data_IF_944101841843
#
_entry.id   IF_944101841843
#
_cell.length_a   1.000
_cell.length_b   1.000
_cell.length_c   1.000
_cell.angle_alpha   90.00
_cell.angle_beta   90.00
_cell.angle_gamma   90.00
#
_symmetry.space_group_name_H-M   'P 1'
#
loop_
_entity.id
_entity.type
_entity.pdbx_description
1 polymer ?
#
# COMPACT_ATOMS: atom_id res chain seq x y z
N UNK A 1 -20.35 5.18 -14.18
CA UNK A 1 -19.55 4.70 -12.88
C UNK A 1 -20.38 3.17 -12.80
N UNK A 2 -19.34 2.44 -13.45
CA UNK A 2 -19.39 0.82 -13.06
C UNK A 2 -18.61 -0.03 -12.15
N UNK A 3 -19.14 -1.09 -11.58
CA UNK A 3 -18.73 -1.78 -10.75
C UNK A 3 -17.42 -2.55 -11.21
N UNK A 4 -16.28 -2.50 -10.88
CA UNK A 4 -15.08 -3.69 -11.25
C UNK A 4 -14.36 -4.43 -9.69
N UNK A 5 -13.78 -5.80 -10.28
CA UNK A 5 -13.04 -5.87 -9.39
C UNK A 5 -11.71 -5.71 -9.52
N UNK A 6 -11.01 -5.26 -8.43
CA UNK A 6 -9.40 -4.52 -8.45
C UNK A 6 -8.77 -5.36 -9.29
N UNK A 7 -8.80 -6.98 -9.62
CA UNK A 7 -7.84 -8.16 -10.40
C UNK A 7 -8.15 -7.45 -11.77
N UNK A 8 -9.65 -6.76 -12.21
CA UNK A 8 -9.93 -6.44 -14.01
C UNK A 8 -9.12 -4.93 -14.18
N UNK A 9 -8.62 -4.33 -13.26
CA UNK A 9 -8.29 -3.10 -12.98
C UNK A 9 -6.30 -3.01 -13.27
N UNK A 10 -6.15 -3.99 -12.28
CA UNK A 10 -4.81 -3.82 -11.54
C UNK A 10 -4.08 -5.26 -11.70
N UNK A 11 -2.89 -5.14 -12.02
CA UNK A 11 -1.96 -6.31 -12.24
C UNK A 11 -1.46 -6.23 -10.40
N UNK A 12 -1.67 -7.89 -9.58
CA UNK A 12 -1.51 -7.53 -8.45
C UNK A 12 -0.62 -8.91 -8.21
N UNK A 13 0.16 -8.63 -7.07
CA UNK A 13 1.74 -9.43 -7.41
C UNK A 13 1.50 -10.02 -5.45
N UNK A 14 0.77 -11.04 -5.07
CA UNK A 14 1.01 -11.48 -3.73
C UNK A 14 2.54 -11.80 -3.22
N UNK A 15 3.07 -11.41 -2.22
CA UNK A 15 4.59 -11.31 -1.76
C UNK A 15 4.54 -12.66 -1.39
N UNK A 16 6.28 -13.09 -1.68
CA UNK A 16 6.58 -13.98 -1.15
C UNK A 16 8.51 -13.64 -0.17
N UNK A 17 8.46 -13.93 1.25
CA UNK A 17 9.59 -13.84 1.91
C UNK A 17 10.91 -14.70 1.21
N UNK A 18 11.91 -13.50 0.98
CA UNK A 18 13.03 -14.60 0.55
C UNK A 18 13.81 -15.18 2.34
N UNK A 19 14.90 -16.19 1.94
CA UNK A 19 15.01 -16.81 2.91
C UNK A 19 15.56 -15.50 4.13
N UNK A 20 15.09 -15.82 5.28
CA UNK A 20 15.72 -14.76 6.36
C UNK A 20 17.16 -14.61 6.93
N UNK A 21 17.85 -15.95 6.41
CA UNK A 21 19.65 -15.32 6.29
C UNK A 21 19.86 -14.57 5.49
N UNK A 22 19.41 -13.91 4.40
CA UNK A 22 19.61 -13.28 3.34
C UNK A 22 19.32 -11.88 4.04
N UNK A 23 18.24 -11.21 5.22
CA UNK A 23 18.11 -10.21 5.42
C UNK A 23 19.69 -9.14 6.37
N UNK A 24 19.27 -8.11 5.77
CA UNK A 24 20.11 -7.01 6.42
C UNK A 24 19.30 -5.64 7.49
N UNK A 25 19.96 -5.20 8.42
CA UNK A 25 19.50 -3.44 8.76
C UNK A 25 20.21 -2.33 7.98
N UNK A 26 21.02 -3.27 7.70
CA UNK A 26 22.15 -2.32 6.70
C UNK A 26 21.57 -2.51 5.39
N UNK A 27 21.86 -1.26 4.29
CA UNK A 27 21.36 -1.45 2.94
C UNK A 27 22.02 -2.41 2.51
N UNK A 28 21.68 -2.97 1.43
CA UNK A 28 22.25 -4.31 0.12
C UNK A 28 21.33 -4.26 -1.07
N UNK A 29 21.41 -5.15 -1.58
CA UNK A 29 20.92 -4.99 -3.35
C UNK A 29 19.83 -5.20 -2.93
N UNK A 30 18.61 -5.56 -2.33
CA UNK A 30 17.00 -4.62 -2.13
C UNK A 30 16.56 -4.31 -1.19
N UNK A 31 15.46 -3.34 -0.98
CA UNK A 31 14.55 -2.96 -0.32
C UNK A 31 13.51 -4.38 -0.30
N UNK A 32 13.53 -4.79 0.97
CA UNK A 32 12.02 -5.57 1.76
C UNK A 32 11.16 -4.73 2.62
N UNK A 33 10.11 -4.94 1.69
CA UNK A 33 8.85 -4.71 2.15
C UNK A 33 7.90 -5.98 3.09
N UNK A 34 7.72 -5.73 4.18
CA UNK A 34 7.33 -7.26 5.24
C UNK A 34 5.89 -7.18 5.36
N UNK A 35 5.43 -5.95 5.53
CA UNK A 35 4.60 -5.53 6.53
C UNK A 35 4.56 -4.42 6.74
N UNK A 36 2.83 -3.75 7.68
CA UNK A 36 2.70 -2.21 7.68
C UNK A 36 4.04 -1.41 8.34
N UNK A 37 4.72 -2.07 9.45
CA UNK A 37 5.97 -1.60 9.85
C UNK A 37 6.94 -0.43 9.11
N UNK A 38 7.04 -1.04 7.61
CA UNK A 38 7.60 -0.55 6.72
C UNK A 38 6.72 -0.08 5.95
N UNK A 39 5.81 0.66 6.28
CA UNK A 39 4.99 1.95 5.39
C UNK A 39 5.01 3.03 6.72
N UNK A 40 5.27 4.13 6.13
CA UNK A 40 4.67 5.59 6.87
C UNK A 40 4.51 6.81 6.52
N UNK A 41 3.26 7.03 6.73
CA UNK A 41 3.19 8.10 5.89
C UNK A 41 2.40 8.04 4.60
N UNK A 42 1.92 6.75 4.37
CA UNK A 42 1.74 6.73 2.91
C UNK A 42 2.80 6.31 1.77
N UNK A 43 3.60 5.59 2.37
CA UNK A 43 4.86 5.45 1.87
C UNK A 43 5.62 4.41 2.36
N UNK A 44 6.42 3.50 1.27
CA UNK A 44 7.23 2.56 1.81
C UNK A 44 8.52 3.28 2.28
N UNK A 45 8.78 2.94 4.04
CA UNK A 45 9.75 3.70 4.58
C UNK A 45 11.32 2.47 4.91
N UNK A 46 12.17 2.39 4.28
CA UNK A 46 13.44 1.13 4.00
C UNK A 46 13.53 1.05 5.51
N UNK A 47 13.45 -0.13 5.74
CA UNK A 47 14.13 -0.58 7.31
C UNK A 47 14.76 -1.77 7.06
N UNK A 48 14.59 -2.68 6.49
CA UNK A 48 15.08 -3.84 6.26
C UNK A 48 15.64 -4.33 4.76
N UNK A 49 16.55 -4.83 4.29
CA UNK A 49 16.99 -5.54 2.91
C UNK A 49 17.28 -6.77 3.20
N UNK A 50 17.41 -6.85 1.47
CA UNK A 50 17.64 -8.58 1.09
C UNK A 50 18.45 -8.48 0.10
N UNK A 51 19.69 -9.55 0.40
CA UNK A 51 20.46 -10.46 -0.92
C UNK A 51 19.81 -10.83 -1.93
N UNK A 52 18.58 -11.66 -1.58
CA UNK A 52 17.43 -12.25 -2.28
C UNK A 52 16.37 -11.98 -2.85
N UNK A 53 16.16 -11.63 -4.51
CA UNK A 53 15.09 -11.54 -5.44
C UNK A 53 14.49 -12.43 -5.58
N UNK A 54 12.76 -12.16 -4.65
CA UNK A 54 11.66 -12.77 -4.73
C UNK A 54 10.74 -12.47 -5.87
N UNK A 55 9.95 -11.56 -5.27
CA UNK A 55 8.31 -11.52 -5.51
C UNK A 55 8.73 -9.51 -5.63
N UNK A 56 8.38 -8.92 -6.55
CA UNK A 56 9.01 -7.37 -6.43
C UNK A 56 7.76 -6.73 -6.77
N UNK A 57 7.82 -5.10 -6.31
CA UNK A 57 7.20 -4.07 -6.81
C UNK A 57 8.25 -3.26 -7.65
N UNK A 58 7.65 -2.21 -8.44
CA UNK A 58 8.39 -1.56 -8.93
C UNK A 58 7.87 0.12 -8.61
N UNK A 59 8.92 1.16 -8.54
CA UNK A 59 9.04 2.05 -8.16
C UNK A 59 7.75 2.91 -8.93
N UNK A 60 6.62 3.59 -8.02
CA UNK A 60 5.22 3.99 -8.26
C UNK A 60 3.81 2.72 -8.07
N UNK A 61 4.71 1.40 -8.01
CA UNK A 61 3.33 0.38 -7.52
C UNK A 61 2.82 0.96 -6.06
N UNK A 62 1.63 0.56 -5.83
CA UNK A 62 1.20 0.30 -4.12
C UNK A 62 1.28 -0.49 -4.00
N UNK A 63 1.42 -0.67 -2.42
CA UNK A 63 1.68 -1.66 -1.62
C UNK A 63 0.56 -1.67 -0.33
N UNK A 64 -0.42 -2.95 -0.09
CA UNK A 64 -0.86 -2.91 0.70
C UNK A 64 -0.82 -4.28 1.53
N UNK A 65 -0.58 -4.10 3.11
CA UNK A 65 -0.20 -5.15 3.98
C UNK A 65 -1.63 -5.99 4.07
N UNK A 66 -1.32 -7.05 4.13
CA UNK A 66 -2.26 -7.94 3.98
C UNK A 66 -2.28 -8.83 5.23
N UNK A 67 -1.57 -8.53 6.24
CA UNK A 67 -1.29 -9.46 8.21
C UNK A 67 -1.45 -8.06 8.94
N UNK A 68 -1.93 -8.26 10.02
CA UNK A 68 -2.22 -7.56 10.70
C UNK A 68 -1.29 -6.68 11.27
N UNK A 69 -1.66 -5.04 11.21
CA UNK A 69 -3.15 -4.72 11.10
C UNK A 69 -3.08 -4.89 9.47
N UNK A 70 -4.06 -5.65 8.67
CA UNK A 70 -4.31 -5.62 7.47
C UNK A 70 -5.15 -4.65 6.83
N UNK A 71 -4.82 -4.04 5.39
CA UNK A 71 -5.29 -3.03 4.69
C UNK A 71 -5.10 -1.63 4.73
N UNK A 72 -3.41 -1.62 5.95
CA UNK A 72 -3.02 -0.35 5.33
C UNK A 72 -2.05 -0.70 4.04
N UNK A 73 -1.83 0.94 3.31
CA UNK A 73 -1.88 1.45 2.21
C UNK A 73 -0.80 1.64 2.19
N UNK A 74 0.31 2.06 1.25
CA UNK A 74 1.39 2.95 0.83
C UNK A 74 1.70 2.63 -0.39
N UNK A 75 2.58 3.48 -1.20
CA UNK A 75 3.37 3.97 -2.45
C UNK A 75 4.66 3.50 -1.96
N UNK A 76 5.53 3.16 -3.46
CA UNK A 76 6.75 2.80 -3.17
C UNK A 76 7.69 3.53 -3.90
N UNK A 77 8.53 4.15 -4.10
CA UNK A 77 9.36 5.38 -4.62
C UNK A 77 10.52 4.49 -4.90
N UNK A 78 10.76 3.30 -4.57
CA UNK A 78 11.73 2.38 -4.79
C UNK A 78 11.35 0.83 -5.43
N UNK A 79 12.15 0.07 -6.32
CA UNK A 79 11.77 -1.10 -6.65
C UNK A 79 12.28 -1.50 -5.41
N UNK A 80 10.96 -2.99 -4.68
CA UNK A 80 11.18 -3.51 -3.85
C UNK A 80 10.57 -5.37 -3.95
N UNK A 81 11.14 -5.82 -2.94
CA UNK A 81 11.39 -7.19 -2.43
C UNK A 81 10.21 -7.46 -2.07
N UNK A 82 9.00 -7.88 -2.23
CA UNK A 82 7.91 -8.24 -1.10
C UNK A 82 7.90 -9.70 -0.79
N UNK A 83 7.98 -9.22 0.99
CA UNK A 83 7.81 -10.46 1.77
C UNK A 83 5.90 -10.81 1.77
N UNK A 84 5.65 -12.19 2.80
CA UNK A 84 4.46 -12.39 2.76
C UNK A 84 3.60 -11.68 3.22
N UNK A 85 3.91 -10.29 4.16
CA UNK A 85 2.98 -9.64 4.87
C UNK A 85 2.42 -8.44 3.58
N UNK A 86 2.67 -8.87 2.35
CA UNK A 86 2.50 -7.05 1.44
C UNK A 86 2.12 -8.16 -0.23
N UNK A 87 1.27 -6.92 -0.51
CA UNK A 87 0.93 -6.81 -2.10
C UNK A 87 1.42 -5.81 -2.58
N UNK A 88 2.18 -6.59 -3.94
CA UNK A 88 1.82 -5.13 -4.85
C UNK A 88 0.88 -4.93 -6.03
N UNK A 89 0.51 -3.72 -6.21
CA UNK A 89 -0.49 -3.70 -6.86
C UNK A 89 -0.44 -2.34 -7.54
N UNK A 90 -0.68 -2.72 -9.12
CA UNK A 90 -0.12 -1.68 -10.39
C UNK A 90 -1.70 -0.78 -10.43
N UNK A 91 -1.69 -0.25 -9.66
CA UNK A 91 -2.75 1.18 -9.80
C UNK A 91 -2.48 2.72 -9.87
N UNK A 92 -3.46 2.94 -10.08
CA UNK A 92 -3.28 4.95 -10.44
C UNK A 92 -3.73 5.31 -9.54
N UNK A 93 -3.20 6.71 -8.64
CA UNK A 93 -4.14 7.19 -7.84
C UNK A 93 -5.37 7.19 -7.17
N UNK A 94 -6.10 7.00 -8.19
CA UNK A 94 -7.48 6.66 -8.15
C UNK A 94 -8.07 5.60 -7.39
N UNK A 95 -7.28 4.53 -7.76
CA UNK A 95 -7.03 3.02 -6.78
C UNK A 95 -6.78 3.19 -5.51
N UNK A 96 -5.48 3.82 -5.25
CA UNK A 96 -4.68 4.46 -4.31
C UNK A 96 -6.13 4.71 -3.28
N UNK A 97 -6.79 5.82 -3.73
CA UNK A 97 -7.40 6.30 -3.11
C UNK A 97 -8.79 6.14 -2.58
N UNK A 98 -8.90 5.02 -3.38
CA UNK A 98 -10.18 3.96 -3.51
C UNK A 98 -9.79 2.93 -2.35
N UNK A 99 -8.93 2.32 -2.19
CA UNK A 99 -8.30 1.18 -1.50
C UNK A 99 -7.91 1.88 -0.13
N UNK A 100 -7.40 2.80 -0.07
CA UNK A 100 -7.20 3.75 1.83
C UNK A 100 -8.81 3.67 2.43
N UNK A 101 -9.77 4.45 1.40
CA UNK A 101 -10.95 4.65 1.44
C UNK A 101 -11.77 3.20 2.03
N UNK A 102 -11.51 2.39 1.58
CA UNK A 102 -11.94 1.03 2.00
C UNK A 102 -11.20 0.11 3.28
N UNK A 103 -10.01 0.76 3.39
CA UNK A 103 -9.70 0.55 4.61
C UNK A 103 -10.19 1.31 6.18
N UNK A 104 -10.59 2.65 5.19
CA UNK A 104 -11.01 3.28 6.46
C UNK A 104 -12.34 2.78 7.04
N UNK A 105 -13.02 2.41 5.97
CA UNK A 105 -14.89 2.17 6.31
C UNK A 105 -14.29 0.21 7.00
N UNK A 106 -13.78 0.10 6.90
CA UNK A 106 -13.42 -1.35 7.57
C UNK A 106 -13.47 -2.68 6.85
N UNK A 107 -13.47 -2.36 5.42
CA UNK A 107 -13.69 -3.23 4.60
C UNK A 107 -12.91 -4.37 4.68
N UNK A 108 -11.24 -3.96 5.03
CA UNK A 108 -10.57 -5.35 5.05
C UNK A 108 -10.66 -6.03 6.22
N UNK A 109 -11.14 -5.26 7.16
CA UNK A 109 -11.17 -6.03 8.53
C UNK A 109 -12.21 -6.74 8.65
N UNK A 110 -13.42 -6.22 7.63
CA UNK A 110 -14.73 -7.42 8.07
C UNK A 110 -13.95 -8.82 7.14
N UNK A 111 -12.81 -8.15 5.92
CA UNK A 111 -12.71 -9.41 5.02
C UNK A 111 -11.54 -10.74 5.68
N UNK A 112 -10.69 -10.34 6.38
CA UNK A 112 -9.71 -10.30 7.39
C UNK A 112 -9.89 -12.02 8.17
N UNK A 113 -9.39 -12.80 7.85
CA UNK A 113 -9.72 -14.25 8.56
C UNK A 113 -8.20 -14.53 9.71
N UNK A 114 -8.76 -15.13 10.54
CA UNK A 114 -8.26 -15.13 11.82
C UNK A 114 -8.71 -14.13 13.22
N UNK A 115 -9.05 -14.70 14.28
CA UNK A 115 -8.93 -13.92 15.42
C UNK A 115 -7.86 -13.54 16.31
N UNK A 116 -6.56 -13.79 15.90
CA UNK A 116 -4.93 -13.55 16.87
C UNK A 116 -4.49 -12.58 16.01
N UNK A 117 -4.39 -13.42 14.39
CA UNK A 117 -3.79 -12.61 13.18
C UNK A 117 -4.51 -13.06 12.13
N UNK A 118 -4.60 -11.22 11.69
CA UNK A 118 -6.03 -11.10 11.06
C UNK A 118 -4.74 -11.40 9.30
N UNK A 119 -5.73 -11.67 8.32
CA UNK A 119 -4.82 -11.66 7.10
C UNK A 119 -5.54 -11.96 6.03
N UNK A 120 -5.44 -11.34 5.26
CA UNK A 120 -6.33 -11.15 3.88
C UNK A 120 -5.51 -11.86 2.60
N UNK A 121 -6.39 -12.94 2.54
CA UNK A 121 -5.82 -13.79 1.31
C UNK A 121 -5.50 -13.34 0.01
N UNK A 122 -5.27 -13.71 -1.41
CA UNK A 122 -5.49 -13.57 -2.72
C UNK A 122 -6.45 -13.32 -3.26
N UNK A 123 -7.24 -14.15 -2.91
CA UNK A 123 -8.72 -13.96 -3.47
C UNK A 123 -9.79 -12.70 -3.27
N UNK A 124 -9.33 -12.29 -1.67
CA UNK A 124 -10.40 -11.51 -1.07
C UNK A 124 -9.74 -10.04 -1.77
N UNK A 125 -8.48 -10.27 -1.91
CA UNK A 125 -7.81 -8.69 -2.54
C UNK A 125 -7.94 -8.97 -3.81
N UNK A 126 -8.08 -9.85 -4.43
CA UNK A 126 -8.67 -9.41 -6.25
C UNK A 126 -9.88 -9.40 -6.30
N UNK A 127 -10.90 -9.73 -5.75
CA UNK A 127 -12.30 -10.08 -6.43
C UNK A 127 -12.68 -8.79 -5.27
N UNK A 128 -12.27 -7.87 -4.56
CA UNK A 128 -12.58 -6.35 -3.96
C UNK A 128 -13.47 -5.49 -5.14
N UNK A 129 -14.62 -5.51 -4.71
CA UNK A 129 -15.44 -4.28 -5.76
C UNK A 129 -14.84 -3.01 -5.10
N UNK A 130 -14.57 -2.32 -6.72
CA UNK A 130 -14.85 -0.73 -6.48
C UNK A 130 -16.13 -0.39 -7.41
N UNK A 131 -16.34 0.63 -7.02
CA UNK A 131 -17.32 1.40 -8.39
C UNK A 131 -16.45 2.30 -9.03
N UNK A 132 -16.02 2.49 -10.08
CA UNK A 132 -14.70 3.39 -11.03
C UNK A 132 -16.19 3.97 -12.01
N UNK A 133 -15.08 5.28 -12.23
CA UNK A 133 -15.24 5.83 -13.67
C UNK A 133 -14.80 5.38 -15.08
N UNK A 134 -15.80 5.00 -15.50
CA UNK A 134 -15.26 4.37 -17.09
C UNK A 134 -14.29 4.85 -17.85
N UNK A 135 -14.34 6.28 -17.81
CA UNK A 135 -13.45 7.14 -18.05
C UNK A 135 -12.19 6.99 -17.41
N UNK A 136 -10.96 7.38 -17.86
CA UNK A 136 -9.57 7.09 -17.20
C UNK A 136 -9.30 8.09 -16.97
N UNK A 137 -9.72 9.93 -17.32
CA UNK A 137 -8.90 11.23 -17.64
C UNK A 137 -9.85 11.45 -16.08
N UNK A 138 -11.42 11.04 -15.91
CA UNK A 138 -11.52 11.13 -15.00
C UNK A 138 -11.35 10.97 -13.45
N UNK A 139 -11.32 9.15 -13.57
CA UNK A 139 -10.06 8.72 -12.40
C UNK A 139 -9.40 9.20 -12.25
N UNK A 140 -8.00 9.80 -13.10
CA UNK A 140 -7.04 10.81 -13.23
C UNK A 140 -7.39 11.97 -12.34
N UNK A 141 -8.37 12.53 -12.56
CA UNK A 141 -8.69 14.18 -12.46
C UNK A 141 -9.29 13.99 -10.67
N UNK A 142 -9.79 12.74 -10.34
CA UNK A 142 -10.42 12.16 -8.84
C UNK A 142 -9.10 12.03 -8.04
N UNK A 143 -8.37 11.20 -8.98
CA UNK A 143 -6.69 10.76 -8.08
C UNK A 143 -6.06 11.95 -7.74
N UNK A 144 -5.92 12.48 -8.52
CA UNK A 144 -4.97 13.75 -8.57
C UNK A 144 -5.66 14.62 -7.38
N UNK A 145 -6.74 15.29 -7.37
CA UNK A 145 -7.43 16.00 -6.58
C UNK A 145 -7.53 15.59 -4.92
N UNK A 146 -7.74 14.56 -4.56
CA UNK A 146 -7.43 13.82 -3.11
C UNK A 146 -6.07 13.91 -3.05
N UNK A 147 -5.00 13.36 -3.72
CA UNK A 147 -3.52 13.40 -3.56
C UNK A 147 -3.39 14.55 -3.57
N UNK A 148 -3.57 15.81 -3.92
CA UNK A 148 -3.60 17.74 -3.50
C UNK A 148 -4.14 17.42 -2.15
N UNK A 149 -5.27 17.10 -1.44
CA UNK A 149 -6.30 17.48 -0.42
C UNK A 149 -4.82 16.67 0.58
N UNK A 150 -4.58 15.52 0.61
CA UNK A 150 -3.59 14.77 1.31
C UNK A 150 -2.83 15.57 1.70
N UNK A 151 -1.86 16.04 0.88
CA UNK A 151 -0.35 17.31 0.70
C UNK A 151 -0.91 18.32 1.49
N UNK A 152 -1.95 18.17 0.89
CA UNK A 152 -2.26 20.14 2.28
C UNK A 152 -2.88 19.87 3.11
N UNK A 153 -3.49 18.83 3.58
CA UNK A 153 -3.29 18.57 5.22
C UNK A 153 -2.19 18.17 5.53
N UNK A 154 -1.04 17.41 5.02
CA UNK A 154 0.10 17.32 5.52
C UNK A 154 0.64 18.11 5.80
N UNK A 155 1.16 19.26 5.19
CA UNK A 155 2.10 20.53 4.95
C UNK A 155 1.07 21.44 5.91
N UNK A 156 -0.38 21.32 6.41
CA UNK A 156 -1.15 22.10 7.89
C UNK A 156 -0.49 21.62 8.79
N UNK A 157 -0.51 20.07 9.45
CA UNK A 157 -0.38 19.66 10.18
C UNK A 157 1.23 19.80 10.36
N UNK A 158 2.00 19.82 9.92
CA UNK A 158 3.49 20.04 10.40
C UNK A 158 3.97 21.46 10.78
N UNK A 159 2.99 22.41 9.91
CA UNK A 159 2.75 23.69 10.61
C UNK A 159 2.36 23.91 11.75
N UNK A 160 1.71 23.27 12.28
CA UNK A 160 1.16 23.28 13.42
C UNK A 160 2.12 22.98 14.48
N UNK A 161 2.86 21.57 14.13
CA UNK A 161 3.95 20.78 15.16
C UNK A 161 5.23 22.33 15.65
N UNK A 162 5.58 22.54 14.32
CA UNK A 162 6.70 23.74 14.87
C UNK A 162 6.43 25.00 15.28
N UNK A 163 4.82 25.32 15.36
CA UNK A 163 4.71 26.64 16.39
C UNK A 163 4.72 25.52 17.67
N UNK A 164 3.84 24.36 18.13
CA UNK A 164 4.02 23.64 19.36
C UNK A 164 5.54 23.50 20.00
N UNK A 165 6.79 23.46 18.89
CA UNK A 165 7.90 23.28 19.70
C UNK A 165 8.88 24.62 19.86
N UNK A 166 8.09 25.63 19.56
CA UNK A 166 9.00 27.19 19.46
C UNK A 166 7.76 28.05 20.95
N UNK A 167 6.79 27.14 21.75
CA UNK A 167 6.45 28.09 22.30
C UNK A 167 6.88 27.08 23.90
#
# INVERSE_FOLDING_TARGET
WEQRKLVEMCQITMGQSPDGSTYSEESSDYILVQGNADLKDGWVYPRIWTTQKTKTAQAGDLIMSVRAPAGAMGKTAYDVVLGRGVAGIKGNEFVYQSLVKMDSDGYWKKMATGSTFESINSDVVKNAEMIVPQDIEEQAKIGTYFSTLDHLITLHQRKYFFVFIIL
#
